data_IF_336241663736
#
_entry.id   IF_336241663736
#
_cell.length_a   1.000
_cell.length_b   1.000
_cell.length_c   1.000
_cell.angle_alpha   90.00
_cell.angle_beta   90.00
_cell.angle_gamma   90.00
#
_symmetry.space_group_name_H-M   'P 1'
#
loop_
_entity.id
_entity.type
_entity.pdbx_description
1 polymer ?
#
# COMPACT_ATOMS: atom_id res chain seq x y z
N UNK A 1 -42.07 13.96 18.41
CA UNK A 1 -40.81 13.03 18.88
C UNK A 1 -39.45 13.70 19.20
N UNK A 2 -39.23 14.90 20.19
CA UNK A 2 -37.97 15.50 20.84
C UNK A 2 -37.04 14.39 21.00
N UNK A 3 -36.08 13.96 20.57
CA UNK A 3 -34.81 13.13 20.99
C UNK A 3 -34.05 13.90 22.45
N UNK A 4 -34.02 13.38 23.37
CA UNK A 4 -33.60 14.17 25.04
C UNK A 4 -32.20 13.90 24.42
N UNK A 5 -31.91 14.91 25.40
CA UNK A 5 -30.42 15.70 25.39
C UNK A 5 -29.13 14.56 25.76
N UNK A 6 -29.80 14.05 26.31
CA UNK A 6 -28.73 12.52 26.50
C UNK A 6 -28.73 11.45 25.25
N UNK A 7 -29.97 11.29 24.50
CA UNK A 7 -30.07 10.73 22.93
C UNK A 7 -29.03 11.18 21.99
N UNK A 8 -29.27 12.74 22.10
CA UNK A 8 -28.15 13.51 21.23
C UNK A 8 -26.38 13.12 21.63
N UNK A 9 -26.21 13.06 22.98
CA UNK A 9 -24.88 12.76 23.34
C UNK A 9 -24.43 11.55 22.66
N UNK A 10 -25.32 10.79 23.30
CA UNK A 10 -25.16 9.12 22.98
C UNK A 10 -24.77 8.85 20.99
N UNK A 11 -25.70 9.32 20.38
CA UNK A 11 -25.01 9.26 19.15
C UNK A 11 -23.87 9.65 19.08
N UNK A 12 -23.66 11.63 19.14
CA UNK A 12 -22.68 11.74 19.01
C UNK A 12 -21.23 11.26 19.35
N UNK A 13 -21.36 10.39 20.13
CA UNK A 13 -20.09 9.59 21.11
C UNK A 13 -20.04 8.23 19.81
N UNK A 14 -21.30 7.71 20.06
CA UNK A 14 -20.80 6.82 18.54
C UNK A 14 -20.73 7.29 17.35
N UNK A 15 -20.65 8.37 16.80
CA UNK A 15 -20.07 8.58 15.99
C UNK A 15 -18.75 8.90 15.76
N UNK A 16 -18.12 9.94 16.89
CA UNK A 16 -16.72 9.76 17.20
C UNK A 16 -16.00 8.92 17.33
N UNK A 17 -16.72 7.40 18.02
CA UNK A 17 -16.13 6.37 18.36
C UNK A 17 -15.27 5.72 16.64
N UNK A 18 -16.90 5.37 16.03
CA UNK A 18 -16.98 5.14 14.44
C UNK A 18 -15.94 5.69 14.31
N UNK A 19 -15.79 6.84 13.39
CA UNK A 19 -14.63 7.85 13.03
C UNK A 19 -13.33 7.32 13.10
N UNK A 20 -13.21 7.13 14.65
CA UNK A 20 -11.48 6.79 15.03
C UNK A 20 -11.52 5.35 14.73
N UNK A 21 -12.59 4.53 14.27
CA UNK A 21 -12.07 3.69 14.14
C UNK A 21 -11.73 3.71 12.73
N UNK A 22 -12.14 4.05 11.96
CA UNK A 22 -12.03 4.51 10.10
C UNK A 22 -10.89 4.60 10.48
N UNK A 23 -10.47 6.11 10.84
CA UNK A 23 -8.74 6.39 10.81
C UNK A 23 -8.00 5.42 11.37
N UNK A 24 -7.85 4.50 12.28
CA UNK A 24 -7.35 3.65 12.41
C UNK A 24 -6.71 2.51 11.19
N UNK A 25 -8.31 2.32 10.95
CA UNK A 25 -8.62 1.39 9.67
C UNK A 25 -7.76 1.38 8.53
N UNK A 26 -7.61 2.62 8.25
CA UNK A 26 -6.77 3.61 7.53
C UNK A 26 -5.33 3.49 7.20
N UNK A 27 -5.14 3.64 8.89
CA UNK A 27 -3.36 4.11 9.51
C UNK A 27 -2.99 2.05 9.16
N UNK A 28 -3.79 1.24 9.57
CA UNK A 28 -3.16 -0.18 9.43
C UNK A 28 -3.39 -0.63 7.55
N UNK A 29 -3.90 0.21 6.94
CA UNK A 29 -3.62 -0.06 5.33
C UNK A 29 -2.83 0.58 5.13
N UNK A 30 -2.34 1.69 5.13
CA UNK A 30 -1.12 2.89 4.77
C UNK A 30 0.09 2.16 5.07
N UNK A 31 -0.35 1.53 6.79
CA UNK A 31 0.93 0.41 6.83
C UNK A 31 1.35 -0.67 6.34
N UNK A 32 0.54 -1.37 6.11
CA UNK A 32 0.51 -2.40 4.43
C UNK A 32 1.18 -2.41 3.57
N UNK A 33 0.43 -1.02 2.89
CA UNK A 33 0.70 -0.62 1.52
C UNK A 33 2.32 -0.45 1.89
N UNK A 34 2.36 0.15 2.91
CA UNK A 34 4.48 1.12 3.10
C UNK A 34 5.58 -0.29 2.92
N UNK A 35 4.88 -1.46 3.66
CA UNK A 35 5.27 -2.75 4.26
C UNK A 35 5.60 -3.86 2.69
N UNK A 36 4.19 -3.28 1.76
CA UNK A 36 4.27 -4.29 0.55
C UNK A 36 5.59 -3.12 -0.66
N UNK A 37 5.98 -1.74 -0.41
CA UNK A 37 6.32 -1.14 -1.57
C UNK A 37 8.27 -1.49 -1.13
N UNK A 38 8.34 -1.62 0.76
CA UNK A 38 9.35 -2.38 1.35
C UNK A 38 9.43 -3.44 0.09
N UNK A 39 8.77 -4.80 0.16
CA UNK A 39 9.04 -6.00 -0.07
C UNK A 39 9.39 -5.64 -2.00
N UNK A 40 8.71 -4.87 -2.66
CA UNK A 40 9.09 -4.50 -3.74
C UNK A 40 10.06 -4.43 -3.67
N UNK A 41 10.48 -3.07 -3.47
CA UNK A 41 12.55 -3.25 -3.03
C UNK A 41 12.90 -4.11 -3.19
N UNK A 42 12.87 -5.12 -2.09
CA UNK A 42 13.51 -5.73 -1.55
C UNK A 42 13.70 -7.20 -2.36
N UNK A 43 12.31 -7.28 -3.52
CA UNK A 43 12.61 -8.17 -4.33
C UNK A 43 13.21 -7.54 -5.43
N UNK A 44 12.85 -6.70 -6.26
CA UNK A 44 14.13 -6.16 -7.33
C UNK A 44 15.11 -6.12 -6.98
N UNK A 45 15.60 -5.36 -5.80
CA UNK A 45 17.28 -5.76 -5.33
C UNK A 45 18.00 -6.99 -4.93
N UNK A 46 16.89 -8.12 -4.61
CA UNK A 46 17.38 -9.43 -4.48
C UNK A 46 17.51 -10.40 -6.56
N UNK A 47 16.24 -10.02 -6.95
CA UNK A 47 16.61 -10.33 -8.18
C UNK A 47 17.45 -10.07 -9.14
N UNK A 48 18.00 -8.48 -8.95
CA UNK A 48 19.25 -7.89 -9.62
C UNK A 48 20.41 -8.58 -9.27
N UNK A 49 20.68 -8.71 -7.60
CA UNK A 49 21.98 -9.37 -6.99
C UNK A 49 21.91 -10.85 -7.65
N UNK A 50 20.81 -11.54 -7.95
CA UNK A 50 20.45 -13.19 -8.74
C UNK A 50 21.08 -13.06 -10.18
N UNK A 51 20.94 -11.85 -10.90
CA UNK A 51 21.14 -11.67 -12.26
C UNK A 51 22.70 -11.52 -11.99
N UNK A 52 23.13 -10.38 -11.40
CA UNK A 52 24.98 -10.45 -11.36
C UNK A 52 25.64 -11.57 -11.04
N UNK A 53 24.88 -12.20 -9.91
CA UNK A 53 25.58 -13.33 -9.62
C UNK A 53 25.91 -14.53 -11.06
N UNK A 54 24.70 -14.76 -11.36
CA UNK A 54 24.10 -15.47 -12.36
C UNK A 54 25.34 -15.03 -13.57
N UNK A 55 25.55 -13.83 -13.97
CA UNK A 55 26.69 -13.23 -14.87
C UNK A 55 28.02 -13.81 -14.43
N UNK A 56 28.41 -13.20 -12.97
CA UNK A 56 29.48 -13.65 -12.86
C UNK A 56 30.19 -14.98 -12.97
N UNK A 57 29.16 -16.06 -12.98
CA UNK A 57 28.94 -17.29 -13.00
C UNK A 57 29.25 -18.28 -14.32
N UNK A 58 28.80 -17.01 -15.39
CA UNK A 58 28.36 -17.41 -16.66
C UNK A 58 30.00 -17.07 -17.04
N UNK A 59 31.14 -16.35 -16.65
CA UNK A 59 32.35 -15.99 -17.05
C UNK A 59 32.83 -17.07 -16.32
N UNK A 60 32.63 -18.03 -15.25
CA UNK A 60 33.62 -19.09 -15.40
C UNK A 60 33.62 -20.72 -16.25
N UNK A 61 32.51 -20.18 -17.54
CA UNK A 61 32.62 -21.19 -18.03
C UNK A 61 33.07 -20.70 -19.89
N UNK A 62 33.14 -21.97 -20.54
CA UNK A 62 33.34 -21.18 -21.99
C UNK A 62 31.96 -20.64 -22.57
N UNK A 63 32.16 -19.95 -23.61
CA UNK A 63 31.18 -19.33 -23.88
C UNK A 63 30.20 -19.79 -24.72
N UNK A 64 30.49 -21.36 -25.30
CA UNK A 64 29.46 -22.87 -25.97
C UNK A 64 28.77 -23.26 -24.82
N UNK A 65 29.28 -23.38 -23.38
CA UNK A 65 28.30 -23.80 -22.01
C UNK A 65 27.55 -22.12 -21.48
N UNK A 66 27.88 -21.17 -21.74
CA UNK A 66 27.30 -20.05 -20.84
C UNK A 66 25.52 -19.74 -20.84
N UNK A 67 24.96 -20.48 -22.17
CA UNK A 67 23.48 -20.23 -22.86
C UNK A 67 22.33 -20.44 -22.11
N UNK A 68 22.85 -21.16 -21.46
CA UNK A 68 21.56 -21.63 -20.54
C UNK A 68 21.70 -20.65 -19.12
N UNK A 69 22.60 -20.28 -18.94
CA UNK A 69 23.34 -19.66 -17.98
C UNK A 69 22.82 -18.10 -17.46
N UNK A 70 23.23 -17.80 -19.14
CA UNK A 70 22.50 -16.25 -19.51
C UNK A 70 20.53 -15.83 -19.77
N UNK A 71 20.69 -17.11 -20.15
CA UNK A 71 18.78 -16.81 -19.75
C UNK A 71 17.94 -16.80 -18.71
N UNK A 72 18.85 -17.65 -17.55
CA UNK A 72 18.48 -17.82 -16.15
C UNK A 72 18.79 -16.09 -15.56
N UNK A 73 19.65 -15.45 -16.16
CA UNK A 73 20.13 -14.53 -15.73
C UNK A 73 18.92 -13.32 -16.17
N UNK A 74 18.36 -13.34 -17.70
CA UNK A 74 17.26 -12.78 -18.54
C UNK A 74 15.41 -12.87 -17.42
N UNK A 75 15.90 -13.86 -16.89
CA UNK A 75 14.56 -14.12 -16.36
C UNK A 75 14.94 -13.69 -14.86
N UNK A 76 15.95 -13.53 -13.93
CA UNK A 76 15.98 -12.56 -12.78
C UNK A 76 15.52 -11.51 -12.75
N UNK A 77 16.19 -10.86 -14.22
CA UNK A 77 16.17 -9.07 -14.79
C UNK A 77 14.60 -9.18 -14.88
N UNK A 78 13.93 -10.29 -15.62
CA UNK A 78 11.98 -9.82 -15.81
C UNK A 78 11.65 -9.86 -14.59
N UNK A 79 12.15 -10.45 -13.63
CA UNK A 79 11.35 -10.76 -12.74
C UNK A 79 11.57 -8.92 -12.22
N UNK A 80 12.55 -8.65 -11.79
CA UNK A 80 13.00 -7.05 -11.25
C UNK A 80 12.17 -5.79 -12.00
N UNK A 81 11.92 -6.37 -13.24
CA UNK A 81 11.18 -4.99 -13.60
C UNK A 81 9.77 -5.62 -13.45
N UNK A 82 9.61 -6.59 -13.11
CA UNK A 82 8.12 -6.98 -13.26
C UNK A 82 7.60 -6.21 -11.26
N UNK A 83 8.63 -6.63 -10.74
CA UNK A 83 8.45 -5.66 -9.36
C UNK A 83 8.11 -4.20 -9.55
N UNK A 84 9.36 -3.98 -10.30
CA UNK A 84 9.29 -2.28 -10.12
C UNK A 84 7.59 -1.67 -11.09
N UNK A 85 7.11 -2.61 -12.04
CA UNK A 85 5.94 -2.10 -12.42
C UNK A 85 4.40 -2.33 -11.53
N UNK A 86 4.66 -3.05 -10.35
CA UNK A 86 3.84 -3.20 -9.34
C UNK A 86 3.91 -1.63 -8.27
N UNK A 87 5.20 -0.63 -8.12
CA UNK A 87 5.27 0.64 -7.49
C UNK A 87 4.16 1.31 -7.66
N UNK A 88 3.92 2.02 -9.04
CA UNK A 88 3.09 3.54 -9.50
C UNK A 88 1.69 2.82 -8.40
N UNK A 89 1.11 1.79 -8.72
CA UNK A 89 -0.24 1.45 -8.51
C UNK A 89 0.15 1.48 -6.70
N UNK A 90 0.59 0.70 -5.85
CA UNK A 90 0.97 0.51 -5.09
C UNK A 90 1.15 2.47 -4.66
N UNK A 91 1.70 2.90 -5.12
CA UNK A 91 2.03 4.57 -4.52
C UNK A 91 0.63 5.21 -4.84
N UNK A 92 -0.09 4.93 -5.59
CA UNK A 92 -1.21 5.66 -5.96
C UNK A 92 -2.37 5.05 -4.90
N UNK A 93 -2.41 3.96 -4.60
CA UNK A 93 -3.54 3.89 -3.43
C UNK A 93 -3.31 4.14 -2.08
N UNK A 94 -1.99 4.41 -1.61
CA UNK A 94 -1.43 4.70 -0.48
C UNK A 94 -1.79 6.44 -0.84
N UNK A 95 -1.62 7.24 -1.71
CA UNK A 95 -1.94 8.57 -1.95
C UNK A 95 -3.38 8.63 -1.96
N UNK A 96 -4.56 7.85 -2.07
CA UNK A 96 -5.72 7.58 -1.92
C UNK A 96 -6.38 7.75 -0.50
N UNK A 97 -5.54 6.40 0.35
CA UNK A 97 -5.67 6.29 1.65
C UNK A 97 -5.02 7.81 2.38
N UNK A 98 -4.02 8.42 2.28
CA UNK A 98 -3.91 9.62 3.17
C UNK A 98 -4.70 10.51 2.79
N UNK A 99 -4.84 10.59 2.03
CA UNK A 99 -6.28 11.56 1.76
C UNK A 99 -7.17 11.34 2.29
N UNK A 100 -8.18 10.04 1.90
CA UNK A 100 -9.12 9.66 2.77
C UNK A 100 -9.46 9.76 4.15
N UNK A 101 -7.75 9.15 4.93
CA UNK A 101 -7.56 9.64 6.09
C UNK A 101 -7.46 11.00 6.67
N UNK A 102 -6.80 12.00 6.10
CA UNK A 102 -7.18 13.06 6.27
C UNK A 102 -8.41 13.82 6.21
N UNK A 103 -9.01 13.65 5.35
CA UNK A 103 -10.62 13.88 5.42
C UNK A 103 -11.46 13.43 6.77
N UNK A 104 -11.23 12.01 7.32
CA UNK A 104 -11.70 11.96 8.56
C UNK A 104 -11.30 12.35 9.53
N UNK A 105 -9.81 12.46 9.71
CA UNK A 105 -9.03 12.75 10.89
C UNK A 105 -9.93 14.68 10.94
N UNK A 106 -9.59 15.17 9.57
CA UNK A 106 -10.08 17.09 9.71
C UNK A 106 -12.42 16.85 10.08
N UNK A 107 -12.55 15.88 9.63
CA UNK A 107 -14.34 15.75 10.28
C UNK A 107 -14.22 15.22 11.88
N UNK A 108 -13.51 15.01 12.20
CA UNK A 108 -13.38 14.39 13.77
C UNK A 108 -12.60 15.95 14.64
N UNK A 109 -11.83 16.56 13.74
CA UNK A 109 -11.64 18.05 15.04
C UNK A 109 -12.73 19.12 14.59
N UNK A 110 -13.27 19.35 13.40
CA UNK A 110 -14.39 19.88 13.62
C UNK A 110 -15.53 19.70 14.05
N UNK A 111 -15.54 18.51 14.57
CA UNK A 111 -17.26 18.52 15.26
C UNK A 111 -18.21 18.27 14.06
N UNK A 112 -18.12 18.14 12.74
CA UNK A 112 -18.77 17.84 11.43
C UNK A 112 -19.34 16.16 11.43
N UNK A 113 -19.69 15.76 12.59
CA UNK A 113 -20.13 14.43 12.39
C UNK A 113 -21.47 14.00 11.39
N UNK A 114 -21.93 15.37 10.96
CA UNK A 114 -23.36 15.07 10.38
C UNK A 114 -23.28 14.67 8.24
N UNK A 115 -21.73 15.03 7.86
CA UNK A 115 -21.68 15.06 6.48
C UNK A 115 -21.60 13.88 6.02
N UNK A 116 -20.87 12.51 6.88
CA UNK A 116 -20.54 11.69 5.85
C UNK A 116 -21.48 10.11 6.07
N UNK A 117 -22.87 10.50 5.88
CA UNK A 117 -23.84 9.80 5.40
C UNK A 117 -24.41 9.54 4.03
N UNK A 118 -23.94 10.77 3.67
CA UNK A 118 -24.43 11.03 1.90
C UNK A 118 -23.42 10.33 0.94
N UNK A 119 -21.94 9.83 1.40
CA UNK A 119 -21.06 9.40 0.53
C UNK A 119 -21.61 7.65 0.00
N UNK A 120 -22.44 7.23 0.88
CA UNK A 120 -22.68 6.04 0.80
C UNK A 120 -23.83 5.20 -0.11
N UNK A 121 -24.15 6.55 -0.77
CA UNK A 121 -25.56 6.10 -2.16
C UNK A 121 -25.09 7.05 -3.75
N UNK A 122 -24.07 7.01 -3.83
CA UNK A 122 -24.03 7.39 -5.31
C UNK A 122 -22.86 6.39 -5.55
#
# INVERSE_FOLDING_TARGET
MGFSVADTALCKWLAKKSQKNKIKGFQKAIDKLNEALDCIAQDEKECLELADKTLQWASQFPEEFQGPILERKKLYELHAKESVVMRPTVIAELVSLEKLKKIEVDALHNGDFITHWSFLFY
#
